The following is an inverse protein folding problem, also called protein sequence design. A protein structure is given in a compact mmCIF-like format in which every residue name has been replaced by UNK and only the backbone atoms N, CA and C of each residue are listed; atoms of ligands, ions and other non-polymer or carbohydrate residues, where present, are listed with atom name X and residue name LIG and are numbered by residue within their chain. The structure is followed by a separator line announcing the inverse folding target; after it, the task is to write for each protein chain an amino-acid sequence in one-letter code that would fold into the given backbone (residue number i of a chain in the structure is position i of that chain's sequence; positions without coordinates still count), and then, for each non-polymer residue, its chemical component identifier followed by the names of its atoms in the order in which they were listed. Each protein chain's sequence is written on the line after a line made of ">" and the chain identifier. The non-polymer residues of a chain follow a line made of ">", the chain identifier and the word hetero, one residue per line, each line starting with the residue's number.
data_IF_859134355985
#
_entry.id   IF_859134355985
#
_cell.length_a   1.000
_cell.length_b   1.000
_cell.length_c   1.000
_cell.angle_alpha   90.00
_cell.angle_beta   90.00
_cell.angle_gamma   90.00
#
_symmetry.space_group_name_H-M   'P 1'
#
loop_
_entity.id
_entity.type
_entity.pdbx_description
1 polymer ?
#
# COMPACT_ATOMS: atom_id res chain seq x y z
N UNK A 1 -53.16 -30.85 -4.20
CA UNK A 1 -52.54 -32.03 -4.07
C UNK A 1 -51.52 -32.43 -4.91
N UNK A 2 -49.99 -32.60 -4.08
CA UNK A 2 -49.29 -32.91 -4.40
C UNK A 2 -48.00 -33.07 -3.85
N UNK A 3 -48.66 -33.87 -2.64
CA UNK A 3 -47.81 -33.67 -1.02
C UNK A 3 -47.41 -35.00 -0.80
N UNK A 4 -48.00 -35.85 -1.75
CA UNK A 4 -47.75 -37.32 -1.27
C UNK A 4 -46.09 -37.81 -2.12
N UNK A 5 -45.82 -37.46 -2.98
CA UNK A 5 -44.12 -37.51 -3.82
C UNK A 5 -43.72 -37.42 -2.82
N UNK A 6 -43.46 -37.13 -1.70
CA UNK A 6 -42.09 -36.42 -0.63
C UNK A 6 -41.99 -37.99 -0.72
N UNK A 7 -42.50 -38.90 -0.20
CA UNK A 7 -42.72 -40.12 0.28
C UNK A 7 -42.70 -41.07 -0.43
N UNK A 8 -42.48 -40.99 -1.42
CA UNK A 8 -42.27 -42.13 -2.90
C UNK A 8 -40.89 -42.29 -3.24
N UNK A 9 -40.40 -43.93 -2.60
CA UNK A 9 -39.04 -44.58 -2.27
C UNK A 9 -38.68 -45.04 -3.90
N UNK A 10 -39.55 -43.90 -4.54
CA UNK A 10 -38.61 -44.24 -5.68
C UNK A 10 -37.44 -44.07 -6.34
N UNK A 11 -36.43 -44.88 -6.29
CA UNK A 11 -34.95 -44.41 -6.38
C UNK A 11 -34.93 -43.73 -7.84
N UNK A 12 -35.79 -43.23 -8.67
CA UNK A 12 -35.27 -42.44 -9.61
C UNK A 12 -35.79 -41.32 -9.18
N UNK A 13 -37.04 -40.69 -8.29
CA UNK A 13 -37.30 -39.11 -7.97
C UNK A 13 -36.03 -38.75 -7.12
N UNK A 14 -35.51 -39.74 -6.48
CA UNK A 14 -34.08 -39.26 -5.85
C UNK A 14 -33.22 -38.74 -6.33
N UNK A 15 -32.74 -39.63 -7.15
CA UNK A 15 -31.49 -39.83 -8.23
C UNK A 15 -32.07 -38.22 -9.31
N UNK A 16 -33.14 -37.79 -9.21
CA UNK A 16 -33.12 -36.80 -9.99
C UNK A 16 -33.03 -35.66 -9.34
N UNK A 17 -33.79 -35.78 -7.91
CA UNK A 17 -33.58 -34.27 -7.33
C UNK A 17 -32.02 -34.11 -6.82
N UNK A 18 -31.12 -35.00 -7.01
CA UNK A 18 -29.82 -35.20 -6.55
C UNK A 18 -29.16 -34.86 -7.77
N UNK A 19 -29.23 -34.64 -8.78
CA UNK A 19 -28.89 -34.51 -10.47
C UNK A 19 -29.31 -32.71 -10.22
N UNK A 20 -30.17 -32.95 -9.83
CA UNK A 20 -30.59 -31.04 -10.32
C UNK A 20 -30.00 -29.96 -9.08
N UNK A 21 -30.05 -30.95 -7.32
CA UNK A 21 -28.73 -30.14 -6.69
C UNK A 21 -27.59 -29.78 -7.23
N UNK A 22 -27.62 -30.95 -7.75
CA UNK A 22 -25.90 -31.28 -8.57
C UNK A 22 -25.59 -30.17 -9.34
N UNK A 23 -26.54 -30.45 -10.40
CA UNK A 23 -26.54 -29.57 -11.35
C UNK A 23 -26.77 -27.77 -10.83
N UNK A 24 -27.25 -27.43 -9.77
CA UNK A 24 -27.77 -26.17 -9.49
C UNK A 24 -26.37 -25.26 -8.69
N UNK A 25 -26.01 -26.35 -7.85
CA UNK A 25 -24.61 -26.36 -7.40
C UNK A 25 -23.12 -26.14 -8.34
N UNK A 26 -23.46 -26.99 -9.16
CA UNK A 26 -22.36 -26.39 -10.46
C UNK A 26 -22.50 -25.07 -11.15
N UNK A 27 -24.07 -24.96 -11.62
CA UNK A 27 -24.17 -23.82 -12.28
C UNK A 27 -23.69 -22.62 -11.30
N UNK A 28 -24.29 -22.43 -10.09
CA UNK A 28 -24.10 -21.34 -9.24
C UNK A 28 -22.80 -21.38 -8.67
N UNK A 29 -21.65 -22.48 -8.88
CA UNK A 29 -20.68 -22.33 -8.59
C UNK A 29 -19.64 -21.58 -9.68
N UNK A 30 -19.73 -22.11 -10.81
CA UNK A 30 -19.57 -21.55 -12.47
C UNK A 30 -19.82 -20.09 -12.64
N UNK A 31 -21.15 -19.82 -12.14
CA UNK A 31 -21.43 -18.37 -12.28
C UNK A 31 -20.66 -17.64 -11.12
N UNK A 32 -20.40 -18.20 -9.82
CA UNK A 32 -19.44 -17.06 -9.10
C UNK A 32 -18.11 -17.14 -9.49
N UNK A 33 -17.58 -18.49 -9.81
CA UNK A 33 -16.30 -18.54 -10.21
C UNK A 33 -15.86 -17.13 -11.65
N UNK A 34 -17.09 -17.22 -12.71
CA UNK A 34 -17.09 -16.64 -13.35
C UNK A 34 -16.79 -14.79 -13.11
N UNK A 35 -18.05 -14.64 -12.60
CA UNK A 35 -17.57 -13.00 -11.78
C UNK A 35 -16.04 -12.79 -10.97
N UNK A 36 -15.73 -13.95 -9.98
CA UNK A 36 -14.76 -13.33 -9.45
C UNK A 36 -13.61 -13.57 -10.27
N UNK A 37 -13.34 -14.06 -11.21
CA UNK A 37 -12.45 -14.22 -12.20
C UNK A 37 -12.19 -12.89 -13.31
N UNK A 38 -13.52 -12.57 -13.79
CA UNK A 38 -13.48 -11.48 -14.10
C UNK A 38 -13.49 -10.01 -13.10
N UNK A 39 -13.72 -9.99 -12.15
CA UNK A 39 -13.44 -8.76 -11.22
C UNK A 39 -12.23 -9.20 -11.13
N UNK A 40 -11.25 -9.79 -11.07
CA UNK A 40 -10.10 -10.27 -10.53
C UNK A 40 -9.09 -9.71 -12.00
N UNK A 41 -8.98 -10.15 -13.32
CA UNK A 41 -8.60 -9.46 -14.62
C UNK A 41 -8.57 -8.43 -14.28
N UNK A 42 -9.86 -7.49 -14.37
CA UNK A 42 -10.15 -6.31 -14.18
C UNK A 42 -9.27 -5.25 -13.33
N UNK A 43 -9.39 -6.34 -12.28
CA UNK A 43 -8.75 -5.27 -10.77
C UNK A 43 -6.89 -5.85 -11.25
N UNK A 44 -6.68 -6.43 -11.69
CA UNK A 44 -5.04 -7.20 -11.77
C UNK A 44 -4.52 -5.93 -13.44
N UNK A 45 -5.00 -5.83 -13.73
CA UNK A 45 -4.86 -5.39 -15.05
C UNK A 45 -4.41 -3.58 -14.34
N UNK A 46 -5.42 -2.49 -14.08
CA UNK A 46 -5.06 -1.38 -13.15
C UNK A 46 -4.20 -1.71 -11.77
N UNK A 47 -3.87 -2.74 -11.09
CA UNK A 47 -2.72 -3.35 -10.82
C UNK A 47 -1.17 -3.08 -11.50
N UNK A 48 -1.11 -4.05 -12.44
CA UNK A 48 -0.12 -3.69 -13.04
C UNK A 48 0.90 -2.64 -14.25
N UNK A 49 -0.63 -2.25 -14.11
CA UNK A 49 -0.36 -0.35 -14.79
C UNK A 49 0.45 0.40 -13.69
N UNK A 50 -0.23 0.58 -12.14
CA UNK A 50 0.25 1.73 -11.68
C UNK A 50 1.62 0.77 -10.71
N UNK A 51 1.54 -0.48 -10.99
CA UNK A 51 2.92 -1.00 -10.52
C UNK A 51 4.11 -0.64 -11.21
N UNK A 52 3.99 -0.99 -12.76
CA UNK A 52 4.95 -0.59 -13.64
C UNK A 52 5.42 0.92 -14.18
N UNK A 53 3.90 1.90 -13.87
CA UNK A 53 4.55 3.20 -13.86
C UNK A 53 5.14 3.95 -12.57
N UNK A 54 4.61 3.66 -11.54
CA UNK A 54 5.01 4.69 -10.51
C UNK A 54 5.57 3.26 -9.54
N UNK A 55 4.30 2.77 -9.27
CA UNK A 55 5.51 1.56 -7.89
C UNK A 55 7.00 1.54 -7.99
N UNK A 56 7.24 0.54 -9.58
CA UNK A 56 8.49 0.23 -9.43
C UNK A 56 9.60 0.72 -10.06
N UNK A 57 9.55 2.00 -10.87
CA UNK A 57 10.50 3.24 -10.70
C UNK A 57 10.49 3.74 -9.44
N UNK A 58 9.52 4.43 -8.64
CA UNK A 58 9.63 4.62 -7.29
C UNK A 58 10.70 3.85 -6.33
N UNK A 59 10.06 2.68 -6.36
CA UNK A 59 10.71 2.18 -5.15
C UNK A 59 12.32 1.86 -5.45
N UNK A 60 12.37 1.62 -7.13
CA UNK A 60 13.53 1.17 -7.48
C UNK A 60 14.53 2.45 -7.27
N UNK A 61 14.34 3.53 -7.58
CA UNK A 61 15.02 4.81 -6.92
C UNK A 61 15.00 5.05 -5.49
N UNK A 62 14.38 4.68 -4.75
CA UNK A 62 14.27 4.84 -3.07
C UNK A 62 15.44 3.93 -2.44
N UNK A 63 14.97 2.41 -2.93
CA UNK A 63 15.91 1.59 -2.74
C UNK A 63 17.54 2.20 -2.94
N UNK A 64 17.60 2.74 -4.03
CA UNK A 64 18.84 2.70 -4.78
C UNK A 64 19.50 3.92 -4.10
N UNK A 65 18.74 4.73 -3.27
CA UNK A 65 19.30 6.14 -2.35
C UNK A 65 19.62 5.72 -1.36
N UNK A 66 19.23 4.51 -0.42
CA UNK A 66 19.23 3.39 0.83
C UNK A 66 20.13 3.21 0.76
N UNK A 67 20.99 2.30 -0.33
CA UNK A 67 21.99 1.63 -0.88
C UNK A 67 22.89 2.49 -1.07
N UNK A 68 23.15 3.80 -1.51
CA UNK A 68 24.10 4.67 -1.48
C UNK A 68 24.30 5.14 -0.50
N UNK A 69 23.57 5.37 0.71
CA UNK A 69 23.48 5.33 2.02
C UNK A 69 24.09 4.88 2.82
N UNK A 70 23.92 3.33 2.84
CA UNK A 70 24.44 2.57 3.12
C UNK A 70 25.89 2.26 2.96
N UNK A 71 26.36 2.46 1.51
CA UNK A 71 27.67 2.04 1.53
C UNK A 71 28.58 3.41 1.07
N UNK A 72 27.96 4.37 1.57
CA UNK A 72 28.59 5.86 1.57
C UNK A 72 29.08 5.66 3.49
N UNK A 73 27.70 5.43 4.59
CA UNK A 73 28.12 4.98 6.18
C UNK A 73 28.97 3.98 5.93
N UNK A 74 29.11 2.97 5.05
CA UNK A 74 30.59 2.02 5.23
C UNK A 74 31.49 2.63 5.11
N UNK A 75 31.97 2.61 4.21
CA UNK A 75 32.61 3.90 3.73
C UNK A 75 33.30 4.41 4.44
N UNK A 76 33.08 5.86 5.00
CA UNK A 76 33.54 6.89 6.45
C UNK A 76 33.45 6.24 7.45
N UNK A 77 32.91 4.79 7.85
CA UNK A 77 32.91 4.04 8.87
C UNK A 77 34.42 3.21 8.96
N UNK A 78 34.93 3.13 7.77
CA UNK A 78 36.24 2.59 7.89
C UNK A 78 37.21 3.56 8.48
N UNK A 79 38.01 2.80 9.90
CA UNK A 79 39.29 3.76 10.60
C UNK A 79 39.53 4.76 10.38
N UNK A 80 40.52 4.55 9.02
CA UNK A 80 41.50 5.85 8.40
C UNK A 80 40.40 6.80 8.48
N UNK A 81 39.46 6.52 7.48
CA UNK A 81 38.66 8.25 7.52
C UNK A 81 37.30 8.09 8.45
N UNK A 82 37.03 7.20 9.51
CA UNK A 82 36.43 8.07 10.62
C UNK A 82 36.52 8.90 11.33
N UNK A 83 38.17 9.03 11.80
CA UNK A 83 39.40 9.67 12.01
C UNK A 83 39.04 11.07 11.68
N UNK A 84 38.68 11.04 10.17
CA UNK A 84 38.77 12.63 9.62
C UNK A 84 38.00 13.25 9.11
N UNK A 85 37.03 12.12 9.41
CA UNK A 85 35.34 12.68 8.68
C UNK A 85 34.30 12.23 9.27
N UNK A 86 34.55 12.17 10.73
CA UNK A 86 33.65 11.62 11.37
C UNK A 86 32.06 12.22 11.28
N UNK A 87 32.22 14.29 10.84
CA UNK A 87 30.89 14.87 11.01
C UNK A 87 30.29 14.26 9.38
N UNK A 88 30.81 14.07 8.57
CA UNK A 88 30.51 13.33 7.10
C UNK A 88 29.53 11.90 7.49
N UNK A 89 30.19 11.27 8.17
CA UNK A 89 29.19 9.93 8.97
C UNK A 89 28.32 10.31 9.38
N UNK A 90 28.37 11.19 10.81
CA UNK A 90 26.70 11.33 11.13
C UNK A 90 25.96 12.26 10.41
N UNK A 91 26.42 12.79 9.42
CA UNK A 91 25.45 13.60 8.22
C UNK A 91 24.83 12.21 7.64
N UNK A 92 25.74 11.49 6.99
CA UNK A 92 25.18 10.33 6.01
C UNK A 92 24.09 9.20 6.79
N UNK A 93 24.68 9.24 8.21
CA UNK A 93 23.60 8.44 9.22
C UNK A 93 22.52 9.42 9.24
N UNK A 94 22.60 10.30 9.25
CA UNK A 94 21.16 11.15 9.36
C UNK A 94 20.25 11.42 7.93
N UNK A 95 21.04 11.08 7.10
CA UNK A 95 19.91 11.52 5.61
C UNK A 95 19.74 9.72 5.74
N UNK A 96 20.51 8.35 6.20
CA UNK A 96 20.13 7.17 5.78
C UNK A 96 18.94 6.76 6.83
N UNK A 97 18.76 7.44 8.06
CA UNK A 97 17.56 7.26 9.24
C UNK A 97 16.27 8.39 8.48
N UNK A 98 16.48 9.54 7.59
CA UNK A 98 15.29 9.86 7.06
C UNK A 98 15.03 9.51 5.66
N UNK A 99 15.55 8.38 5.00
CA UNK A 99 15.61 7.47 4.00
C UNK A 99 14.67 6.52 4.34
N UNK A 100 14.89 5.63 5.67
CA UNK A 100 14.27 4.57 6.26
C UNK A 100 12.67 4.72 6.51
N UNK A 101 12.32 6.13 7.05
CA UNK A 101 11.31 6.31 7.13
C UNK A 101 10.37 6.66 6.26
N UNK A 102 10.90 7.32 5.03
CA UNK A 102 10.48 7.43 3.84
C UNK A 102 9.39 6.02 3.44
N UNK A 103 7.90 6.39 3.36
CA UNK A 103 7.21 5.31 2.72
C UNK A 103 6.94 5.61 1.64
N UNK A 104 6.78 4.54 0.50
CA UNK A 104 6.23 4.65 -0.49
C UNK A 104 4.92 5.62 -0.69
N UNK A 105 3.73 5.51 0.17
CA UNK A 105 2.65 5.83 0.57
C UNK A 105 2.30 7.70 0.40
N UNK A 106 3.62 8.11 1.08
CA UNK A 106 3.73 9.31 1.17
C UNK A 106 4.39 9.96 0.22
N UNK A 107 4.97 9.36 -0.98
CA UNK A 107 6.05 9.76 -2.15
C UNK A 107 5.40 9.62 -3.30
N UNK A 108 4.01 8.76 -3.22
CA UNK A 108 3.49 8.46 -4.61
C UNK A 108 2.55 9.42 -4.82
N UNK A 109 2.54 9.63 -6.12
CA UNK A 109 1.43 11.10 -6.75
C UNK A 109 0.03 10.50 -6.25
N UNK A 110 -0.87 11.17 -6.26
CA UNK A 110 -2.23 10.75 -5.82
C UNK A 110 -2.71 10.45 -6.91
N UNK A 111 -3.57 9.01 -6.58
CA UNK A 111 -4.18 8.57 -7.49
C UNK A 111 -5.20 9.30 -7.96
N UNK A 112 -5.63 9.89 -8.89
CA UNK A 112 -6.70 11.03 -9.52
C UNK A 112 -8.14 10.55 -9.88
N UNK A 113 -7.84 8.88 -10.39
CA UNK A 113 -9.06 7.72 -11.04
C UNK A 113 -9.38 6.99 -10.22
N UNK A 114 -8.64 6.64 -8.34
CA UNK A 114 -8.76 6.16 -7.25
C UNK A 114 -9.96 7.32 -6.58
N UNK A 115 -9.64 8.39 -6.43
CA UNK A 115 -9.92 9.46 -5.71
C UNK A 115 -11.17 9.77 -6.73
N UNK A 116 -11.40 10.14 -7.68
CA UNK A 116 -12.95 10.02 -8.54
C UNK A 116 -14.05 9.25 -8.44
N UNK A 117 -13.45 7.54 -8.15
CA UNK A 117 -14.24 6.38 -8.19
C UNK A 117 -14.61 6.86 -6.69
N UNK A 118 -13.76 7.20 -5.65
CA UNK A 118 -13.84 7.11 -4.28
C UNK A 118 -15.17 7.94 -4.00
N UNK A 119 -15.44 9.13 -4.89
CA UNK A 119 -15.92 10.40 -4.38
C UNK A 119 -17.33 9.95 -5.72
N UNK A 120 -17.42 9.25 -6.43
CA UNK A 120 -18.58 8.38 -6.98
C UNK A 120 -19.51 7.60 -6.08
N UNK A 121 -18.67 6.75 -5.06
CA UNK A 121 -19.14 6.00 -4.49
C UNK A 121 -19.85 6.51 -3.16
N UNK A 122 -19.28 7.49 -3.11
CA UNK A 122 -19.51 8.39 -1.83
C UNK A 122 -20.65 8.97 -2.08
N UNK A 123 -20.98 9.58 -3.29
CA UNK A 123 -22.17 10.11 -3.98
C UNK A 123 -23.86 9.11 -4.07
N UNK A 124 -23.24 7.98 -4.48
CA UNK A 124 -23.80 6.64 -4.68
C UNK A 124 -24.69 6.45 -3.56
N UNK A 125 -24.02 6.11 -2.37
CA UNK A 125 -24.32 5.80 -1.10
C UNK A 125 -25.18 6.77 -0.19
N UNK A 126 -24.37 7.76 -0.44
CA UNK A 126 -25.56 9.17 -0.08
C UNK A 126 -26.99 9.35 -1.02
N UNK A 127 -27.41 8.76 -2.20
CA UNK A 127 -28.38 9.30 -2.45
C UNK A 127 -28.82 7.53 -2.67
N UNK A 128 -28.29 6.29 -2.26
CA UNK A 128 -29.15 5.49 -1.51
C UNK A 128 -29.75 5.18 -0.28
N UNK A 129 -28.97 6.30 0.64
CA UNK A 129 -29.30 6.62 1.47
C UNK A 129 -30.72 7.52 2.04
N UNK A 130 -30.79 8.23 1.16
CA UNK A 130 -31.72 9.11 0.57
C UNK A 130 -32.92 8.44 0.39
N UNK A 131 -32.78 7.19 -0.74
CA UNK A 131 -34.03 6.61 -1.19
C UNK A 131 -34.42 5.43 -0.45
N UNK A 132 -34.06 5.23 1.28
CA UNK A 132 -34.30 4.46 2.09
C UNK A 132 -34.17 2.96 1.67
N UNK A 133 -32.90 2.55 0.23
CA UNK A 133 -33.22 1.20 -0.16
C UNK A 133 -31.91 0.88 0.44
N UNK A 134 -32.37 0.19 1.51
CA UNK A 134 -30.85 -0.97 2.30
C UNK A 134 -31.08 -2.22 1.46
N UNK A 135 -30.09 -2.32 -0.03
CA UNK A 135 -29.63 -2.84 -0.13
C UNK A 135 -28.35 -3.68 -0.15
N UNK A 136 -28.35 -5.08 0.99
CA UNK A 136 -27.05 -5.96 1.02
C UNK A 136 -26.91 -6.32 0.06
N UNK A 137 -26.06 -5.16 -1.01
CA UNK A 137 -25.44 -6.39 -1.86
C UNK A 137 -24.07 -7.12 -1.75
N UNK A 138 -24.22 -8.47 -1.32
CA UNK A 138 -22.87 -9.02 -0.83
C UNK A 138 -21.88 -9.25 -1.57
N UNK A 139 -21.64 -8.18 -2.62
CA UNK A 139 -20.12 -8.40 -3.43
C UNK A 139 -19.66 -6.83 -3.64
N UNK A 140 -19.56 -5.87 -2.85
CA UNK A 140 -19.12 -4.65 -3.05
C UNK A 140 -17.45 -4.94 -3.41
N UNK A 141 -17.15 -4.17 -4.43
CA UNK A 141 -15.93 -3.44 -4.16
C UNK A 141 -15.25 -2.36 -3.30
N UNK A 142 -15.94 -2.20 -2.64
CA UNK A 142 -16.03 -1.26 -0.96
C UNK A 142 -15.10 -2.42 0.21
N UNK A 143 -15.01 -4.00 0.00
CA UNK A 143 -14.16 -4.25 0.89
C UNK A 143 -12.90 -4.83 1.04
N UNK A 144 -12.33 -3.96 -0.21
CA UNK A 144 -11.09 -3.55 -0.57
C UNK A 144 -10.77 -2.47 0.14
N UNK A 145 -11.33 -1.39 -0.40
CA UNK A 145 -11.09 -0.08 -0.03
C UNK A 145 -11.43 -0.18 1.68
N UNK A 146 -11.88 -0.91 2.10
CA UNK A 146 -11.85 -1.26 3.58
C UNK A 146 -10.57 -1.77 3.67
N UNK A 147 -9.95 -2.40 3.29
CA UNK A 147 -8.38 -2.96 3.58
C UNK A 147 -7.50 -2.23 3.40
N UNK A 148 -7.52 -0.91 2.04
CA UNK A 148 -6.74 0.05 2.14
C UNK A 148 -6.85 0.68 3.27
N UNK A 149 -7.72 1.25 3.46
CA UNK A 149 -8.40 2.83 4.54
C UNK A 149 -7.88 2.02 6.13
N UNK A 150 -8.04 0.52 6.37
CA UNK A 150 -7.52 -0.07 7.46
C UNK A 150 -6.08 -0.43 7.32
N UNK A 151 -5.65 -0.21 6.65
CA UNK A 151 -4.36 -0.32 6.40
C UNK A 151 -3.69 1.15 6.61
N UNK A 152 -3.98 2.05 6.15
CA UNK A 152 -3.83 3.51 6.25
C UNK A 152 -4.04 4.29 7.74
N UNK A 153 -5.48 3.60 8.54
CA UNK A 153 -5.67 3.69 10.03
C UNK A 153 -4.41 2.69 10.45
N UNK A 154 -4.02 1.77 10.20
CA UNK A 154 -2.79 1.43 10.77
C UNK A 154 -1.63 1.83 10.47
N UNK A 155 -1.23 2.89 9.37
CA UNK A 155 -0.36 3.66 9.12
C UNK A 155 -0.13 4.85 10.10
N UNK A 156 -1.67 5.63 10.51
CA UNK A 156 -1.73 6.46 11.27
C UNK A 156 -1.77 5.82 12.89
N UNK A 157 -2.01 4.75 13.17
CA UNK A 157 -2.34 4.44 14.44
C UNK A 157 -0.03 4.02 14.49
N UNK A 158 0.49 3.87 14.25
CA UNK A 158 1.66 3.49 13.79
C UNK A 158 2.38 4.53 13.94
N UNK A 159 2.32 6.01 13.13
CA UNK A 159 2.54 7.13 13.73
C UNK A 159 1.96 7.93 15.13
N UNK A 160 1.27 7.62 15.44
CA UNK A 160 1.15 8.10 16.83
C UNK A 160 1.63 7.47 17.87
N UNK A 161 2.06 5.98 17.76
CA UNK A 161 2.83 5.31 18.39
C UNK A 161 4.25 5.28 19.04
N UNK A 162 4.70 6.11 17.24
CA UNK A 162 6.23 6.52 17.73
C UNK A 162 6.19 8.10 18.35
N UNK A 163 4.92 8.70 17.76
CA UNK A 163 5.06 9.98 18.56
C UNK A 163 5.35 9.63 20.14
N UNK A 164 4.10 9.11 20.74
CA UNK A 164 4.25 8.33 21.90
C UNK A 164 5.44 7.93 22.54
N UNK A 165 6.77 7.06 21.38
CA UNK A 165 7.50 6.51 22.02
C UNK A 165 8.87 7.75 21.99
N UNK A 166 8.75 8.85 21.24
CA UNK A 166 9.54 9.69 20.88
C UNK A 166 9.10 10.29 22.21
N UNK A 167 8.30 10.85 23.33
CA UNK A 167 7.98 11.73 24.09
C UNK A 167 8.30 11.31 25.60
N UNK A 168 9.13 9.99 25.77
CA UNK A 168 8.64 9.20 26.95
C UNK A 168 10.65 9.63 27.68
N UNK A 169 11.00 10.04 26.62
CA UNK A 169 12.84 10.09 27.07
C UNK A 169 13.20 11.55 27.16
N UNK A 170 12.37 12.17 27.25
CA UNK A 170 12.68 14.26 27.31
C UNK A 170 11.92 15.25 27.92
N UNK A 171 12.20 15.29 29.32
CA UNK A 171 11.67 16.12 30.30
C UNK A 171 11.74 17.94 29.26
N UNK A 172 10.19 18.13 29.63
CA UNK A 172 9.91 19.80 29.29
C UNK A 172 10.97 20.35 28.62
N UNK A 173 10.30 20.87 27.45
CA UNK A 173 10.33 22.55 26.57
C UNK A 173 10.58 22.33 25.16
N UNK A 174 9.44 23.20 24.36
CA UNK A 174 9.54 23.35 23.06
C UNK A 174 8.61 22.36 22.22
N UNK A 175 7.34 22.98 21.99
CA UNK A 175 6.35 22.39 21.32
C UNK A 175 7.18 22.20 19.37
N UNK A 176 7.98 20.98 19.24
CA UNK A 176 8.43 20.80 18.36
C UNK A 176 7.41 20.95 17.15
N UNK A 177 7.23 20.96 16.35
CA UNK A 177 6.26 21.37 15.26
C UNK A 177 6.25 19.31 14.73
N UNK A 178 4.60 18.63 14.68
CA UNK A 178 4.46 17.57 14.28
C UNK A 178 5.36 17.24 13.00
N UNK A 179 6.13 15.80 13.30
CA UNK A 179 7.15 15.73 12.46
C UNK A 179 6.16 15.42 10.87
N UNK A 180 6.34 16.25 10.66
CA UNK A 180 5.78 16.52 8.91
C UNK A 180 6.01 15.20 8.08
N UNK A 181 5.02 14.66 7.62
CA UNK A 181 5.22 13.38 7.12
C UNK A 181 6.47 13.76 5.55
N UNK A 182 7.61 12.90 5.35
CA UNK A 182 8.52 13.41 4.32
C UNK A 182 8.02 12.83 3.13
N UNK A 183 8.00 14.72 2.32
CA UNK A 183 7.31 14.77 1.23
C UNK A 183 8.24 14.15 -0.05
N UNK A 184 7.80 14.35 -1.49
CA UNK A 184 8.23 13.76 -2.48
C UNK A 184 9.61 14.77 -2.49
N UNK A 185 9.44 15.75 -2.45
CA UNK A 185 10.50 17.26 -2.17
C UNK A 185 11.70 17.03 -1.79
N UNK A 186 11.51 16.25 -0.15
CA UNK A 186 12.30 16.12 0.92
C UNK A 186 13.28 15.00 0.50
N UNK A 187 12.82 13.92 -0.58
CA UNK A 187 13.54 12.93 -1.11
C UNK A 187 14.70 13.45 -2.23
N UNK A 188 14.14 14.32 -3.06
CA UNK A 188 14.88 15.19 -3.94
C UNK A 188 15.77 15.77 -3.43
N UNK A 189 16.03 16.36 -1.60
CA UNK A 189 17.12 17.17 -1.32
C UNK A 189 17.71 16.45 -0.80
N UNK A 190 17.44 15.02 0.11
CA UNK A 190 17.46 14.29 0.33
C UNK A 190 19.08 13.60 -0.75
N UNK A 191 18.44 13.25 -1.81
CA UNK A 191 19.10 12.49 -2.74
C UNK A 191 20.20 13.27 -3.47
N UNK A 192 20.09 15.00 -3.45
CA UNK A 192 20.95 16.23 -3.64
C UNK A 192 21.91 15.85 -2.76
N UNK A 193 21.91 15.67 -1.58
CA UNK A 193 22.79 16.09 -0.73
C UNK A 193 23.44 14.80 -0.47
N UNK A 194 22.91 14.02 -0.32
CA UNK A 194 23.88 12.80 -0.70
C UNK A 194 24.73 12.44 -1.51
N UNK A 195 24.34 12.82 -3.15
CA UNK A 195 25.43 13.51 -4.31
C UNK A 195 26.29 14.15 -4.20
N UNK A 196 26.06 15.13 -3.21
CA UNK A 196 27.18 15.98 -3.22
C UNK A 196 28.34 15.64 -1.98
N UNK A 197 28.13 14.76 -1.47
CA UNK A 197 28.76 13.99 -0.42
C UNK A 197 29.86 13.44 -0.94
N UNK A 198 28.93 12.06 -2.24
CA UNK A 198 29.60 11.65 -2.92
C UNK A 198 30.59 12.02 -3.32
N UNK A 199 30.31 13.11 -4.30
CA UNK A 199 31.51 14.26 -5.07
C UNK A 199 32.29 14.73 -3.82
N UNK A 200 32.13 14.82 -2.77
CA UNK A 200 33.59 15.63 -1.97
C UNK A 200 34.30 14.23 -1.58
N UNK A 201 33.62 13.22 -1.96
CA UNK A 201 34.59 11.94 -1.14
C UNK A 201 35.05 11.47 -2.79
N UNK A 202 35.04 12.37 -3.97
CA UNK A 202 35.78 11.55 -5.49
C UNK A 202 34.99 10.56 -5.77
N UNK A 203 33.67 10.02 -5.29
CA UNK A 203 33.15 9.07 -5.57
C UNK A 203 32.37 9.56 -6.79
N UNK A 204 32.69 9.19 -8.33
CA UNK A 204 31.19 9.51 -9.63
C UNK A 204 30.75 8.29 -9.32
N UNK A 205 29.20 8.57 -9.23
CA UNK A 205 28.48 7.69 -8.55
C UNK A 205 27.41 7.59 -10.01
N UNK A 206 27.99 6.84 -11.42
CA UNK A 206 26.93 6.85 -12.14
C UNK A 206 25.62 5.95 -12.13
N UNK A 207 24.93 7.21 -11.06
CA UNK A 207 23.30 6.20 -11.01
C UNK A 207 22.79 6.11 -12.09
N UNK A 208 22.01 4.90 -12.75
CA UNK A 208 20.93 5.10 -13.85
C UNK A 208 19.53 5.35 -13.17
N UNK A 209 19.15 6.40 -13.02
CA UNK A 209 17.73 6.44 -12.48
C UNK A 209 16.75 5.84 -13.34
N UNK A 210 15.53 5.00 -13.15
CA UNK A 210 14.49 4.50 -13.81
C UNK A 210 13.66 5.32 -14.00
#
# INVERSE_FOLDING_TARGET
>A
MDDEDFWSDDPKAIQNSEWDKISNDFTNAGYREGITAGKEGALQEGFDAGFASVGAPLGRNLGILRGLAAALLAFLSHPPMAAQRGTLAEEVRGIASALSNVRLSDIAPPDLEALAHAREHLEQARIDAAMGEDEDDVTDPAALNEELRAKRDMEGLEDLMAQMSSGVSGSASGAKANPKRPTAEDVVRLKERLLAIARELGLEVDVQWS
#
